data_IF_701891018897
#
_entry.id   IF_701891018897
#
_cell.length_a   1.000
_cell.length_b   1.000
_cell.length_c   1.000
_cell.angle_alpha   90.00
_cell.angle_beta   90.00
_cell.angle_gamma   90.00
#
_symmetry.space_group_name_H-M   'P 1'
#
loop_
_entity.id
_entity.type
_entity.pdbx_description
1 polymer ?
#
# COMPACT_ATOMS: atom_id res chain seq x y z
N UNK A 1 -5.45 21.96 17.20
CA UNK A 1 -6.15 20.64 16.60
C UNK A 1 -6.86 19.95 17.58
N UNK A 2 -7.83 19.54 17.00
CA UNK A 2 -9.07 18.43 17.61
C UNK A 2 -8.35 17.25 17.78
N UNK A 3 -8.22 16.14 18.76
CA UNK A 3 -7.75 15.07 18.50
C UNK A 3 -8.31 14.36 19.45
N UNK A 4 -8.70 12.85 18.88
CA UNK A 4 -10.10 12.29 19.57
C UNK A 4 -9.41 10.75 19.62
N UNK A 5 -9.26 10.16 20.97
CA UNK A 5 -8.90 8.72 20.86
C UNK A 5 -10.66 7.92 20.94
N UNK A 6 -10.38 7.38 19.77
CA UNK A 6 -11.70 6.67 19.48
C UNK A 6 -11.58 5.66 17.95
N UNK A 7 -12.06 4.36 17.80
CA UNK A 7 -11.80 4.04 16.65
C UNK A 7 -12.69 4.57 15.69
N UNK A 8 -12.15 4.95 14.80
CA UNK A 8 -13.00 6.10 13.76
C UNK A 8 -13.36 5.17 12.32
N UNK A 9 -14.09 3.86 12.71
CA UNK A 9 -14.74 3.10 11.82
C UNK A 9 -16.26 3.03 12.61
N UNK A 10 -16.03 3.10 14.18
CA UNK A 10 -17.64 2.64 14.63
C UNK A 10 -18.59 3.81 14.59
N UNK A 11 -18.53 4.88 13.68
CA UNK A 11 -19.98 5.68 13.30
C UNK A 11 -19.94 5.65 11.98
N UNK A 12 -21.43 5.24 11.57
CA UNK A 12 -21.99 4.62 10.25
C UNK A 12 -21.40 6.09 9.55
N UNK A 13 -20.84 5.46 8.31
CA UNK A 13 -20.54 6.02 7.29
C UNK A 13 -21.62 7.11 6.34
N UNK A 14 -22.98 6.72 6.44
CA UNK A 14 -23.96 7.37 5.80
C UNK A 14 -24.48 8.93 6.89
N UNK A 15 -24.14 8.48 8.17
CA UNK A 15 -24.21 9.21 9.30
C UNK A 15 -23.38 10.67 9.38
N UNK A 16 -22.55 10.91 8.04
CA UNK A 16 -21.91 11.72 7.95
C UNK A 16 -21.84 13.40 7.52
N UNK A 17 -22.66 14.39 8.11
CA UNK A 17 -23.08 15.46 7.30
C UNK A 17 -21.80 16.50 7.02
N UNK A 18 -21.82 17.39 6.24
CA UNK A 18 -20.76 18.22 5.52
C UNK A 18 -20.01 18.90 6.69
N UNK A 19 -20.30 18.95 7.91
CA UNK A 19 -19.41 19.29 8.94
C UNK A 19 -18.59 18.36 9.48
N UNK A 20 -18.73 17.53 9.37
CA UNK A 20 -17.80 16.70 9.85
C UNK A 20 -17.07 15.75 8.52
N UNK A 21 -17.31 16.44 7.48
CA UNK A 21 -15.89 16.15 6.28
C UNK A 21 -14.56 17.38 6.40
N UNK A 22 -13.70 16.59 5.45
CA UNK A 22 -12.26 17.57 5.73
C UNK A 22 -12.28 18.16 4.06
N UNK A 23 -12.07 19.23 4.03
CA UNK A 23 -10.89 19.92 2.78
C UNK A 23 -9.37 18.77 2.10
N UNK A 24 -9.38 18.45 3.52
CA UNK A 24 -7.60 17.55 2.79
C UNK A 24 -7.54 16.49 3.73
N UNK A 25 -7.91 14.89 3.49
CA UNK A 25 -7.28 13.83 3.79
C UNK A 25 -6.20 13.43 3.29
N UNK A 26 -4.77 13.17 4.38
CA UNK A 26 -3.81 12.66 4.39
C UNK A 26 -3.41 11.03 5.45
N UNK A 27 -3.73 9.91 4.85
CA UNK A 27 -3.66 8.90 5.81
C UNK A 27 -2.92 7.79 5.51
N UNK A 28 -2.60 7.29 6.36
CA UNK A 28 -2.01 5.77 6.29
C UNK A 28 -2.38 4.99 7.26
N UNK A 29 -3.88 3.97 7.26
CA UNK A 29 -4.63 3.39 7.90
C UNK A 29 -3.47 1.95 8.17
N UNK A 30 -4.27 1.10 8.83
CA UNK A 30 -3.53 -0.12 9.29
C UNK A 30 -3.32 -1.14 8.15
N UNK A 31 -2.79 -1.37 7.35
CA UNK A 31 -2.29 -2.13 6.55
C UNK A 31 -3.53 -4.19 6.51
N UNK A 32 -3.34 -4.47 7.81
CA UNK A 32 -3.76 -5.67 8.26
C UNK A 32 -4.86 -5.53 9.61
N UNK A 33 -5.71 -6.32 9.68
CA UNK A 33 -6.32 -6.20 10.79
C UNK A 33 -7.59 -6.98 10.35
N UNK A 34 -8.56 -7.37 10.85
CA UNK A 34 -9.77 -7.78 10.42
C UNK A 34 -11.28 -7.32 11.46
N UNK A 35 -11.89 -6.51 11.47
CA UNK A 35 -12.82 -5.46 12.26
C UNK A 35 -14.05 -6.26 12.04
N UNK A 36 -14.54 -6.59 13.27
CA UNK A 36 -15.66 -7.20 14.03
C UNK A 36 -17.22 -6.94 13.54
N UNK A 37 -17.81 -7.52 12.78
CA UNK A 37 -18.81 -7.25 12.35
C UNK A 37 -20.13 -6.53 12.62
N UNK A 38 -20.16 -5.99 14.15
CA UNK A 38 -20.86 -4.77 14.19
C UNK A 38 -20.29 -3.75 13.55
N UNK A 39 -18.61 -3.87 13.35
CA UNK A 39 -18.08 -2.09 12.87
C UNK A 39 -18.55 -2.08 11.31
N UNK A 40 -18.45 -3.20 10.47
CA UNK A 40 -18.61 -3.62 9.26
C UNK A 40 -20.34 -3.30 8.85
N UNK A 41 -21.36 -3.47 9.89
CA UNK A 41 -22.25 -3.00 9.75
C UNK A 41 -22.91 -1.79 9.57
N UNK A 42 -21.60 -0.93 9.89
CA UNK A 42 -21.37 0.90 9.71
C UNK A 42 -21.45 1.33 8.14
N UNK A 43 -21.21 0.17 7.25
CA UNK A 43 -20.95 0.76 5.90
C UNK A 43 -21.72 0.05 4.80
N UNK A 44 -22.00 0.23 4.01
CA UNK A 44 -22.31 -0.09 2.50
C UNK A 44 -22.68 -1.66 2.33
N UNK A 45 -23.52 -2.43 2.50
CA UNK A 45 -23.47 -3.60 2.41
C UNK A 45 -22.46 -4.02 1.06
N UNK A 46 -22.44 -3.54 -0.17
CA UNK A 46 -21.49 -3.69 -1.39
C UNK A 46 -20.18 -3.95 -1.03
N UNK A 47 -20.00 -2.89 0.49
CA UNK A 47 -18.51 -2.33 0.71
C UNK A 47 -17.83 -2.49 2.03
N UNK A 48 -18.97 -3.95 2.22
CA UNK A 48 -18.07 -4.39 3.91
C UNK A 48 -17.58 -5.33 4.00
N UNK A 49 -16.45 -4.69 3.57
CA UNK A 49 -14.97 -5.45 3.55
C UNK A 49 -14.40 -6.14 5.28
N UNK A 50 -13.60 -7.62 4.88
CA UNK A 50 -13.25 -7.82 6.40
C UNK A 50 -11.36 -7.51 6.96
N UNK A 51 -10.87 -6.67 5.74
CA UNK A 51 -9.66 -6.09 5.63
C UNK A 51 -9.90 -4.33 6.44
N UNK A 52 -9.19 -4.16 7.30
CA UNK A 52 -9.40 -2.67 7.94
C UNK A 52 -8.53 -1.29 6.83
N UNK A 53 -7.81 -2.00 6.15
CA UNK A 53 -7.69 -1.14 5.10
C UNK A 53 -8.36 -0.50 3.65
N UNK A 54 -9.39 -1.73 4.04
CA UNK A 54 -10.30 -1.30 3.26
C UNK A 54 -12.03 -0.37 3.29
N UNK A 55 -11.93 -1.02 4.47
CA UNK A 55 -12.59 0.23 5.30
C UNK A 55 -12.63 1.40 5.87
N UNK A 56 -11.14 1.79 5.85
CA UNK A 56 -10.51 3.10 5.63
C UNK A 56 -11.02 4.17 4.23
N UNK A 57 -10.59 3.08 3.57
CA UNK A 57 -11.11 3.63 1.71
C UNK A 57 -12.14 4.64 2.24
N UNK A 58 -13.19 3.30 2.25
CA UNK A 58 -14.45 3.72 2.20
C UNK A 58 -14.76 4.86 3.28
N UNK A 59 -14.14 5.12 4.18
CA UNK A 59 -14.40 5.95 5.50
C UNK A 59 -13.72 7.15 4.94
N UNK A 60 -13.16 7.83 4.24
CA UNK A 60 -12.04 8.50 3.23
C UNK A 60 -13.07 8.88 2.33
N UNK A 61 -14.22 8.20 1.68
CA UNK A 61 -14.61 8.37 0.71
C UNK A 61 -15.80 9.14 1.07
N UNK A 62 -16.48 9.12 1.79
CA UNK A 62 -17.57 9.41 2.84
C UNK A 62 -17.00 10.62 4.03
N UNK A 63 -16.04 10.93 3.99
CA UNK A 63 -15.37 11.97 4.99
C UNK A 63 -14.48 13.51 3.96
N UNK A 64 -14.19 13.24 2.93
CA UNK A 64 -14.35 14.00 1.99
C UNK A 64 -14.98 15.01 1.38
N UNK A 65 -15.11 16.12 1.59
CA UNK A 65 -15.65 17.20 0.98
C UNK A 65 -15.93 17.40 -0.56
N UNK A 66 -16.67 17.45 -0.98
CA UNK A 66 -16.48 18.09 -2.58
C UNK A 66 -15.19 19.14 -2.70
N UNK A 67 -14.56 18.89 -4.02
CA UNK A 67 -13.29 19.59 -4.23
C UNK A 67 -12.30 19.26 -3.09
N UNK A 68 -12.62 18.35 -2.55
CA UNK A 68 -11.39 18.00 -1.31
C UNK A 68 -10.58 16.81 -1.68
N UNK A 69 -9.75 16.55 -1.62
CA UNK A 69 -8.24 16.05 -2.06
C UNK A 69 -7.51 15.23 -1.26
N UNK A 70 -7.28 13.93 -1.66
CA UNK A 70 -6.69 13.19 -0.85
C UNK A 70 -5.88 12.25 -1.02
N UNK A 71 -5.29 11.93 0.19
CA UNK A 71 -3.86 10.85 -0.64
C UNK A 71 -3.40 9.82 0.39
N UNK A 72 -4.09 8.93 0.11
CA UNK A 72 -3.58 7.61 0.77
C UNK A 72 -2.80 6.42 0.90
N UNK A 73 -1.88 5.70 1.73
CA UNK A 73 -1.37 4.94 1.16
C UNK A 73 -1.82 3.44 1.55
N UNK A 74 -2.02 2.51 0.63
CA UNK A 74 -2.50 1.23 0.62
C UNK A 74 -1.76 0.14 0.65
N UNK A 75 -1.98 -0.86 0.78
CA UNK A 75 -1.04 -2.03 0.79
C UNK A 75 -1.53 -2.31 -0.77
N UNK A 76 -0.28 -3.42 -1.57
CA UNK A 76 -0.95 -4.03 -2.89
C UNK A 76 -1.89 -4.59 -2.73
N UNK A 77 -2.62 -5.53 -2.11
CA UNK A 77 -3.43 -6.25 -1.74
C UNK A 77 -4.54 -5.45 -2.03
N UNK A 78 -4.96 -4.30 -2.10
CA UNK A 78 -5.86 -3.24 -2.36
C UNK A 78 -5.93 -3.55 -4.11
N UNK A 79 -4.69 -3.38 -4.36
CA UNK A 79 -4.60 -2.74 -5.92
C UNK A 79 -5.40 -3.91 -6.87
N UNK A 80 -4.28 -5.25 -6.52
CA UNK A 80 -4.90 -6.54 -7.27
C UNK A 80 -6.02 -7.26 -6.47
N UNK A 81 -6.54 -7.03 -5.39
CA UNK A 81 -8.00 -7.69 -4.77
C UNK A 81 -8.96 -7.79 -5.93
N UNK A 82 -9.27 -8.84 -6.30
CA UNK A 82 -10.47 -9.07 -7.42
C UNK A 82 -11.45 -9.80 -6.73
N UNK A 83 -12.09 -9.47 -5.25
CA UNK A 83 -12.93 -9.62 -4.52
C UNK A 83 -13.93 -8.76 -4.73
N UNK A 84 -15.49 -9.42 -4.13
CA UNK A 84 -16.75 -8.39 -5.14
C UNK A 84 -16.54 -6.86 -4.40
N UNK A 85 -15.72 -7.41 -3.12
CA UNK A 85 -16.12 -5.77 -2.56
C UNK A 85 -15.29 -4.98 -2.58
N UNK A 86 -14.04 -5.31 -2.91
CA UNK A 86 -12.84 -4.79 -3.35
C UNK A 86 -13.05 -4.01 -4.85
N UNK A 87 -13.86 -4.94 -5.50
CA UNK A 87 -13.97 -4.29 -6.96
C UNK A 87 -15.16 -2.81 -6.82
N UNK A 88 -16.15 -3.55 -6.07
CA UNK A 88 -16.97 -2.10 -5.43
C UNK A 88 -16.45 -0.97 -5.16
N UNK A 89 -15.39 -1.11 -4.17
CA UNK A 89 -15.08 -0.40 -3.72
C UNK A 89 -14.25 0.64 -4.74
N UNK A 90 -13.53 -0.24 -5.57
CA UNK A 90 -12.83 0.74 -6.42
C UNK A 90 -13.25 1.00 -7.55
N UNK A 91 -14.49 0.84 -8.12
CA UNK A 91 -15.71 1.38 -8.71
C UNK A 91 -16.15 2.46 -8.09
N UNK A 92 -16.35 2.89 -7.09
CA UNK A 92 -16.61 3.81 -6.45
C UNK A 92 -16.25 4.68 -6.59
N UNK A 93 -14.80 4.60 -5.93
CA UNK A 93 -13.47 5.42 -6.11
C UNK A 93 -13.10 5.73 -8.03
N UNK A 94 -13.44 5.18 -9.04
CA UNK A 94 -13.22 6.10 -10.06
C UNK A 94 -14.85 6.28 -10.32
N UNK A 95 -15.90 5.78 -10.05
CA UNK A 95 -16.85 6.53 -10.83
C UNK A 95 -17.71 7.95 -9.68
N UNK A 96 -17.68 7.82 -7.94
CA UNK A 96 -18.06 9.25 -7.40
C UNK A 96 -16.66 9.97 -7.41
N UNK A 97 -15.26 9.68 -7.29
CA UNK A 97 -14.03 10.27 -7.29
C UNK A 97 -12.92 10.49 -8.50
N UNK A 98 -12.11 11.76 -9.16
CA UNK A 98 -11.52 11.49 -9.54
C UNK A 98 -9.69 10.82 -8.97
N UNK A 99 -9.70 9.69 -9.39
CA UNK A 99 -8.46 8.90 -8.82
C UNK A 99 -7.58 9.19 -9.94
N UNK A 100 -6.46 10.37 -10.24
CA UNK A 100 -5.62 10.63 -10.84
C UNK A 100 -4.38 10.29 -10.73
N UNK A 101 -3.92 9.63 -9.80
CA UNK A 101 -2.32 9.14 -9.26
C UNK A 101 -2.39 8.15 -8.56
N UNK A 102 -1.78 6.93 -9.15
CA UNK A 102 -1.42 5.36 -8.14
C UNK A 102 0.21 6.09 -7.68
N UNK A 103 1.18 5.69 -6.99
CA UNK A 103 2.69 5.93 -6.80
C UNK A 103 2.59 4.72 -6.09
N UNK A 104 3.45 3.75 -6.87
CA UNK A 104 4.09 2.80 -6.07
C UNK A 104 5.34 3.00 -5.21
N UNK A 105 5.26 2.56 -3.84
CA UNK A 105 6.80 2.91 -2.96
C UNK A 105 7.50 1.59 -3.44
N UNK A 106 8.85 2.10 -2.94
CA UNK A 106 9.92 1.13 -2.79
C UNK A 106 9.77 0.07 -1.73
N UNK A 107 9.51 -1.02 -1.90
CA UNK A 107 9.81 -2.04 -0.73
C UNK A 107 10.56 -1.65 0.01
N UNK A 108 10.68 -2.00 1.90
CA UNK A 108 10.72 -2.19 2.79
C UNK A 108 11.14 -0.79 3.02
N UNK A 109 10.13 0.26 2.34
CA UNK A 109 9.94 1.75 2.62
C UNK A 109 9.57 1.95 4.73
N UNK A 110 8.78 0.92 5.14
CA UNK A 110 8.31 0.99 6.10
C UNK A 110 8.90 -0.01 7.23
N UNK A 111 10.71 -0.43 6.88
CA UNK A 111 11.56 -1.57 7.59
C UNK A 111 11.60 -0.45 9.19
N UNK A 112 11.69 -1.28 9.91
CA UNK A 112 11.41 -2.12 10.31
C UNK A 112 9.63 -2.93 10.90
N UNK A 113 9.05 -2.50 10.64
CA UNK A 113 8.07 -2.31 10.95
C UNK A 113 6.64 -3.39 10.22
N UNK A 114 7.07 -3.36 8.88
CA UNK A 114 6.51 -4.38 7.82
C UNK A 114 7.34 -4.10 6.72
N UNK A 115 7.00 -5.33 5.69
CA UNK A 115 8.04 -5.72 4.70
C UNK A 115 6.81 -5.45 3.40
N UNK A 116 5.75 -4.95 4.13
CA UNK A 116 4.24 -5.17 3.48
C UNK A 116 4.39 -3.93 1.95
N UNK A 117 4.58 -4.43 0.73
CA UNK A 117 4.39 -3.07 -0.94
C UNK A 117 3.41 -2.45 -0.58
N UNK A 118 3.71 -1.26 -0.16
CA UNK A 118 2.63 -0.28 -0.35
C UNK A 118 2.20 1.15 -1.60
N UNK A 119 1.41 1.67 -1.70
CA UNK A 119 1.26 3.04 -2.85
C UNK A 119 0.36 3.45 -2.33
N UNK A 120 0.61 5.15 -2.85
CA UNK A 120 -0.22 5.71 -2.48
C UNK A 120 -1.17 6.26 -3.44
N UNK A 121 -1.95 5.90 -2.88
CA UNK A 121 -3.03 6.69 -4.20
C UNK A 121 -4.03 8.39 -3.74
N UNK A 122 -4.18 8.74 -4.90
CA UNK A 122 -4.20 10.59 -5.01
C UNK A 122 -5.39 10.62 -5.89
N UNK A 123 -6.44 11.23 -5.08
CA UNK A 123 -7.56 11.59 -5.99
C UNK A 123 -8.47 12.89 -5.30
N UNK A 124 -9.27 13.47 -5.60
CA UNK A 124 -9.82 14.29 -5.78
C UNK A 124 -11.56 13.93 -5.81
N UNK A 125 -12.43 14.93 -4.84
CA UNK A 125 -13.80 14.97 -4.98
C UNK A 125 -14.47 15.29 -6.07
N UNK A 126 -14.06 15.44 -7.60
CA UNK A 126 -14.48 16.01 -8.24
C UNK A 126 -14.40 15.50 -9.27
N UNK A 127 -14.90 16.03 -10.65
CA UNK A 127 -15.07 14.89 -11.85
C UNK A 127 -14.15 15.95 -12.40
N UNK A 128 -13.57 15.12 -13.48
CA UNK A 128 -12.41 15.22 -14.70
C UNK A 128 -12.78 15.98 -15.81
N UNK A 129 -12.25 16.66 -16.16
CA UNK A 129 -12.94 17.17 -17.24
C UNK A 129 -12.65 16.59 -18.82
N UNK A 130 -13.67 15.48 -19.41
CA UNK A 130 -13.83 15.31 -20.02
C UNK A 130 -13.86 13.28 -19.79
N UNK A 131 -13.86 13.33 -18.60
CA UNK A 131 -14.37 11.74 -17.82
C UNK A 131 -15.47 11.56 -18.92
N UNK A 132 -15.71 9.97 -19.10
CA UNK A 132 -16.97 9.75 -19.51
C UNK A 132 -18.06 9.44 -18.68
N UNK A 133 -19.33 9.31 -19.39
CA UNK A 133 -20.20 9.34 -18.50
C UNK A 133 -20.72 8.50 -17.14
N UNK A 134 -20.93 8.66 -16.31
CA UNK A 134 -20.68 7.74 -15.18
C UNK A 134 -19.68 7.88 -14.40
N UNK A 135 -18.60 8.52 -14.48
CA UNK A 135 -17.45 7.88 -13.92
C UNK A 135 -17.07 9.88 -13.88
N UNK A 136 -16.54 9.97 -12.82
CA UNK A 136 -15.63 10.99 -12.32
C UNK A 136 -14.29 10.91 -12.48
N UNK A 137 -13.60 9.75 -12.95
CA UNK A 137 -12.36 9.95 -13.19
C UNK A 137 -11.93 9.91 -14.80
N UNK A 138 -10.88 10.27 -15.71
CA UNK A 138 -11.05 10.34 -17.18
C UNK A 138 -9.75 9.41 -17.51
N UNK A 139 -8.51 9.30 -16.33
CA UNK A 139 -7.23 8.73 -16.68
C UNK A 139 -6.44 8.48 -15.42
N UNK A 140 -6.25 7.66 -15.36
CA UNK A 140 -5.07 7.91 -14.16
C UNK A 140 -3.73 7.47 -14.09
N UNK A 141 -2.53 8.38 -13.65
CA UNK A 141 -1.15 8.37 -13.81
C UNK A 141 -0.65 7.03 -13.10
N UNK A 142 0.26 6.27 -13.24
CA UNK A 142 0.97 4.79 -12.56
C UNK A 142 2.11 5.72 -12.28
N UNK A 143 3.01 5.85 -11.57
CA UNK A 143 4.32 5.88 -11.16
C UNK A 143 5.26 4.99 -10.29
N UNK A 144 5.93 4.35 -10.43
CA UNK A 144 6.81 3.38 -9.40
C UNK A 144 8.14 4.61 -8.88
N UNK A 145 8.26 4.54 -8.07
CA UNK A 145 9.42 4.89 -7.27
C UNK A 145 10.60 4.19 -7.01
N UNK A 146 11.69 3.82 -7.90
CA UNK A 146 12.69 2.93 -7.19
C UNK A 146 13.50 3.15 -5.94
N UNK A 147 14.14 2.30 -5.74
CA UNK A 147 14.97 2.61 -4.47
C UNK A 147 16.14 3.38 -4.95
N UNK A 148 16.41 4.18 -3.77
CA UNK A 148 17.29 5.30 -4.63
C UNK A 148 18.78 4.31 -4.49
N UNK A 149 19.43 5.20 -5.27
CA UNK A 149 20.56 5.01 -5.55
C UNK A 149 21.66 4.19 -4.39
N UNK A 150 22.47 3.31 -4.45
CA UNK A 150 23.26 2.56 -3.38
C UNK A 150 22.39 1.82 -2.22
N UNK A 151 21.05 1.46 -2.37
CA UNK A 151 20.17 1.39 -1.39
C UNK A 151 19.82 0.19 -1.94
N UNK A 152 19.99 -1.13 -0.98
CA UNK A 152 19.04 -2.48 -1.27
C UNK A 152 18.18 -2.08 -0.50
N UNK A 153 17.70 -1.67 0.39
CA UNK A 153 16.36 -2.31 1.45
C UNK A 153 16.53 -0.74 2.23
N UNK A 154 15.59 -0.29 2.49
CA UNK A 154 15.31 0.49 3.75
C UNK A 154 15.52 -0.08 5.06
N UNK A 155 15.87 0.92 5.90
CA UNK A 155 16.15 -0.31 7.40
C UNK A 155 16.12 1.16 8.34
N UNK A 156 16.11 0.85 10.05
CA UNK A 156 16.08 1.34 10.90
C UNK A 156 17.09 2.98 10.84
N UNK A 157 17.91 1.91 10.53
CA UNK A 157 19.59 3.14 10.23
C UNK A 157 19.63 3.54 8.88
N UNK A 158 18.99 3.01 8.12
CA UNK A 158 18.98 3.56 6.41
C UNK A 158 17.40 3.91 6.27
N UNK A 159 16.81 4.64 7.01
CA UNK A 159 15.37 5.19 6.32
C UNK A 159 15.03 5.91 5.29
N UNK A 160 14.01 6.51 4.73
CA UNK A 160 13.71 7.30 3.43
C UNK A 160 13.59 7.79 3.74
N UNK A 161 14.52 8.92 3.03
CA UNK A 161 14.26 10.91 3.54
C UNK A 161 13.34 11.50 2.29
N UNK A 162 12.81 12.34 2.57
CA UNK A 162 12.41 13.71 1.78
C UNK A 162 12.74 13.78 0.56
N UNK A 163 14.28 13.39 0.59
CA UNK A 163 14.71 13.96 -0.72
C UNK A 163 14.03 12.37 -1.75
N UNK A 164 14.48 11.44 -1.20
CA UNK A 164 14.20 10.15 -2.02
C UNK A 164 12.94 10.04 -2.95
N UNK A 165 11.93 11.14 -2.16
CA UNK A 165 10.67 11.50 -3.31
C UNK A 165 11.50 12.58 -4.59
N UNK A 166 12.52 13.23 -4.66
CA UNK A 166 12.57 14.20 -5.32
C UNK A 166 11.99 13.57 -7.05
N UNK A 167 12.36 12.38 -7.03
CA UNK A 167 11.73 11.97 -8.66
C UNK A 167 10.41 12.06 -8.80
N UNK A 168 9.65 11.66 -7.58
CA UNK A 168 7.71 11.93 -8.13
C UNK A 168 8.14 13.55 -8.06
N UNK A 169 8.42 14.82 -7.31
CA UNK A 169 8.11 16.02 -7.12
C UNK A 169 8.69 16.35 -8.88
N UNK A 170 9.48 16.18 -9.26
CA UNK A 170 9.94 16.23 -10.87
C UNK A 170 9.05 16.20 -11.61
N UNK A 171 8.56 14.84 -12.16
CA UNK A 171 7.66 14.02 -12.30
C UNK A 171 6.03 14.70 -12.39
N UNK A 172 5.84 14.69 -11.02
CA UNK A 172 4.43 15.36 -11.12
C UNK A 172 4.32 16.60 -11.87
N UNK A 173 5.00 17.51 -11.81
CA UNK A 173 4.84 18.90 -12.37
C UNK A 173 4.83 18.57 -14.15
N UNK A 174 5.30 17.75 -14.49
CA UNK A 174 5.57 17.68 -16.05
C UNK A 174 5.07 15.90 -16.31
N UNK A 175 3.75 15.66 -15.90
CA UNK A 175 3.22 14.25 -16.24
C UNK A 175 4.11 13.44 -17.48
N UNK A 176 4.32 12.09 -17.88
CA UNK A 176 4.75 11.97 -18.52
C UNK A 176 5.16 10.12 -18.52
N UNK A 177 5.08 9.26 -19.72
CA UNK A 177 5.07 7.86 -19.63
C UNK A 177 6.80 7.85 -19.89
N UNK A 178 7.36 7.13 -18.94
CA UNK A 178 8.84 6.83 -18.93
C UNK A 178 8.93 5.17 -19.05
N UNK A 179 9.62 4.80 -20.04
CA UNK A 179 9.66 3.74 -20.60
C UNK A 179 11.65 3.56 -19.93
N UNK A 180 11.74 2.73 -19.36
CA UNK A 180 13.41 2.66 -19.01
C UNK A 180 13.90 1.06 -20.04
N UNK A 181 14.55 0.60 -19.94
CA UNK A 181 15.30 -0.05 -20.99
C UNK A 181 14.53 -1.56 -20.82
N UNK A 182 14.84 -2.39 -22.04
CA UNK A 182 13.96 -3.76 -22.06
C UNK A 182 12.51 -3.27 -21.75
N UNK A 183 12.04 -1.86 -22.25
CA UNK A 183 10.24 -2.52 -22.10
C UNK A 183 9.52 -2.04 -20.60
N UNK A 184 10.76 -1.69 -19.90
CA UNK A 184 10.35 -1.63 -18.03
C UNK A 184 9.74 -0.60 -17.98
N UNK A 185 8.35 -0.27 -17.75
CA UNK A 185 7.38 0.93 -17.35
C UNK A 185 7.39 1.33 -15.99
N UNK A 186 7.88 2.65 -16.16
CA UNK A 186 8.17 2.90 -14.53
C UNK A 186 7.49 4.08 -14.70
N UNK A 187 6.38 5.17 -15.44
CA UNK A 187 5.39 5.86 -15.52
C UNK A 187 4.77 5.47 -16.70
N UNK A 188 3.50 5.05 -16.81
CA UNK A 188 2.22 5.13 -17.54
C UNK A 188 0.77 5.77 -17.64
N UNK A 189 0.34 6.54 -17.73
CA UNK A 189 -1.55 6.26 -17.91
C UNK A 189 -1.89 5.18 -18.67
N UNK A 190 -3.32 5.19 -17.73
CA UNK A 190 -4.31 4.54 -18.23
C UNK A 190 -5.64 5.37 -18.25
N UNK A 191 -6.53 4.80 -19.09
CA UNK A 191 -8.00 5.32 -19.16
C UNK A 191 -8.64 4.50 -17.67
N UNK A 192 -9.84 5.48 -17.76
CA UNK A 192 -10.67 4.86 -17.02
C UNK A 192 -11.78 3.54 -17.19
N UNK A 193 -11.64 3.54 -18.73
CA UNK A 193 -11.99 2.23 -19.78
C UNK A 193 -11.08 1.37 -19.57
N UNK A 194 -9.76 1.35 -19.71
CA UNK A 194 -8.66 0.31 -19.52
C UNK A 194 -9.09 -0.21 -17.89
N UNK A 195 -8.81 0.96 -17.03
CA UNK A 195 -9.02 0.03 -15.63
C UNK A 195 -10.73 -0.72 -15.57
N UNK A 196 -11.18 -0.14 -15.73
CA UNK A 196 -12.78 -1.04 -15.92
C UNK A 196 -12.41 -2.44 -16.32
N UNK A 197 -12.16 -2.59 -17.89
CA UNK A 197 -11.91 -3.72 -19.07
C UNK A 197 -10.74 -4.74 -18.16
N UNK A 198 -9.80 -4.28 -16.72
CA UNK A 198 -9.31 -5.19 -15.82
C UNK A 198 -10.12 -5.51 -14.77
N UNK A 199 -11.26 -5.08 -14.27
CA UNK A 199 -12.29 -5.41 -13.04
C UNK A 199 -11.69 -4.05 -12.14
N UNK A 200 -10.97 -3.63 -12.54
CA UNK A 200 -10.35 -2.54 -11.48
C UNK A 200 -8.81 -3.13 -10.87
N UNK A 201 -8.57 -3.83 -11.58
CA UNK A 201 -7.27 -4.05 -11.18
C UNK A 201 -6.18 -3.03 -11.44
N UNK A 202 -5.82 -2.17 -10.31
CA UNK A 202 -4.99 -1.01 -9.95
C UNK A 202 -3.00 -1.36 -10.05
N UNK A 203 -3.18 -2.94 -10.17
CA UNK A 203 -1.74 -3.60 -9.87
C UNK A 203 -0.85 -3.27 -10.83
N UNK A 204 -1.05 -2.20 -11.80
CA UNK A 204 -0.32 -1.37 -13.08
C UNK A 204 1.15 -1.06 -13.35
N UNK A 205 1.66 -0.81 -11.91
CA UNK A 205 2.91 -0.44 -11.42
C UNK A 205 3.67 -1.61 -11.22
N UNK A 206 4.16 -2.24 -12.05
CA UNK A 206 5.57 -3.21 -12.36
C UNK A 206 6.56 -2.93 -11.17
N UNK A 207 6.67 -4.11 -10.64
CA UNK A 207 8.43 -4.10 -9.83
C UNK A 207 9.41 -3.91 -10.41
N UNK A 208 10.47 -3.07 -10.17
CA UNK A 208 11.74 -3.09 -11.09
C UNK A 208 12.26 -4.24 -11.30
N UNK A 209 12.61 -4.70 -12.48
CA UNK A 209 13.74 -5.82 -12.62
C UNK A 209 15.07 -5.46 -11.57
N UNK A 210 14.88 -6.27 -10.71
CA UNK A 210 15.97 -6.94 -9.93
C UNK A 210 16.93 -8.02 -11.17
N UNK A 211 17.72 -7.29 -11.44
CA UNK A 211 18.73 -8.36 -11.63
C UNK A 211 19.22 -9.61 -11.03
N UNK A 212 18.40 -10.49 -10.46
CA UNK A 212 19.22 -11.63 -9.84
C UNK A 212 20.38 -11.82 -10.47
N UNK A 213 21.43 -11.99 -9.61
CA UNK A 213 23.06 -12.43 -10.04
C UNK A 213 22.18 -14.20 -9.68
N UNK A 214 22.19 -14.48 -10.76
CA UNK A 214 21.53 -15.96 -10.13
C UNK A 214 22.86 -16.88 -9.80
N UNK A 215 23.47 -16.88 -9.15
CA UNK A 215 24.13 -17.81 -8.44
C UNK A 215 24.76 -19.48 -9.40
N UNK A 216 25.62 -19.76 -9.57
CA UNK A 216 25.45 -21.35 -9.56
C UNK A 216 24.95 -22.11 -8.43
N UNK A 217 24.24 -23.15 -9.20
CA UNK A 217 23.61 -23.85 -7.67
C UNK A 217 24.73 -24.45 -6.72
N UNK A 218 25.88 -24.93 -6.81
CA UNK A 218 26.62 -24.90 -5.92
C UNK A 218 27.11 -23.97 -4.80
N UNK A 219 27.11 -22.25 -5.62
CA UNK A 219 27.11 -21.25 -4.82
C UNK A 219 26.09 -21.00 -3.88
N UNK A 220 25.19 -21.21 -4.46
CA UNK A 220 23.30 -20.54 -3.52
C UNK A 220 22.92 -21.64 -2.43
N UNK A 221 23.83 -23.25 -3.11
CA UNK A 221 23.65 -23.92 -2.03
C UNK A 221 24.72 -23.80 -0.60
N UNK A 222 25.98 -23.57 -1.15
CA UNK A 222 26.82 -23.02 -0.10
C UNK A 222 26.59 -21.65 0.74
N UNK A 223 26.15 -20.84 0.27
CA UNK A 223 25.53 -19.67 0.77
C UNK A 223 24.61 -19.64 1.79
N UNK A 224 23.14 -20.67 1.21
CA UNK A 224 22.27 -21.22 1.92
C UNK A 224 22.78 -21.79 3.30
N UNK A 225 23.49 -22.89 2.94
CA UNK A 225 23.89 -23.58 4.18
C UNK A 225 25.13 -22.55 5.12
N UNK A 226 25.67 -21.56 4.65
CA UNK A 226 26.24 -20.54 5.40
C UNK A 226 25.16 -19.69 6.62
N UNK A 227 23.99 -19.48 5.44
CA UNK A 227 23.29 -18.45 6.22
C UNK A 227 22.51 -19.38 7.44
N UNK A 228 22.05 -20.67 6.67
CA UNK A 228 21.16 -21.19 7.84
C UNK A 228 22.07 -21.38 9.20
N UNK A 229 23.21 -21.53 9.17
CA UNK A 229 24.16 -21.77 10.03
C UNK A 229 24.44 -20.85 10.81
N UNK A 230 24.20 -19.42 10.90
CA UNK A 230 24.50 -18.66 11.15
C UNK A 230 22.88 -18.14 12.13
N UNK A 231 22.44 -18.09 11.24
CA UNK A 231 20.65 -18.35 12.00
C UNK A 231 20.44 -19.26 12.77
N UNK A 232 20.63 -20.48 13.12
CA UNK A 232 21.12 -21.52 13.77
C UNK A 232 21.90 -20.74 14.97
N UNK A 233 22.44 -20.68 14.89
CA UNK A 233 24.23 -20.01 15.78
C UNK A 233 23.43 -18.76 16.84
N UNK A 234 22.37 -18.13 15.91
CA UNK A 234 21.23 -17.08 17.01
C UNK A 234 19.91 -17.64 17.23
N UNK A 235 19.26 -18.33 16.82
CA UNK A 235 18.37 -18.87 17.27
C UNK A 235 19.19 -19.74 18.86
N UNK A 236 20.02 -20.73 18.86
CA UNK A 236 20.42 -21.22 19.95
C UNK A 236 21.18 -20.40 21.19
N UNK A 237 21.72 -19.44 20.54
CA UNK A 237 22.60 -18.36 21.93
C UNK A 237 20.99 -17.69 22.00
N UNK A 238 19.74 -17.19 21.65
CA UNK A 238 18.65 -16.40 22.14
C UNK A 238 18.49 -17.74 23.32
N UNK A 239 17.79 -18.70 22.67
CA UNK A 239 17.29 -19.88 23.46
C UNK A 239 17.87 -20.01 24.74
N UNK A 240 19.58 -20.36 24.81
CA UNK A 240 20.22 -20.37 25.80
C UNK A 240 20.00 -19.19 27.49
N UNK A 241 19.78 -17.75 26.37
CA UNK A 241 19.51 -16.34 27.17
C UNK A 241 17.70 -16.71 27.90
N UNK A 242 17.28 -17.34 27.37
CA UNK A 242 15.77 -17.76 27.73
C UNK A 242 15.67 -18.51 29.06
N UNK A 243 16.53 -19.17 28.90
CA UNK A 243 16.61 -20.32 29.45
C UNK A 243 17.28 -20.30 31.08
N UNK A 244 18.14 -19.24 31.01
CA UNK A 244 18.92 -18.15 31.67
C UNK A 244 18.11 -17.27 32.32
N UNK A 245 17.08 -16.83 31.92
CA UNK A 245 16.10 -15.95 32.48
C UNK A 245 15.22 -16.78 33.37
N UNK A 246 14.58 -17.74 32.65
CA UNK A 246 13.85 -18.58 32.98
C UNK A 246 14.03 -19.98 33.90
N UNK A 247 15.36 -19.40 34.61
CA UNK A 247 16.14 -20.82 35.77
C UNK A 247 15.42 -22.23 34.74
N UNK A 248 15.40 -22.12 33.54
CA UNK A 248 14.78 -23.96 33.49
C UNK A 248 16.54 -24.06 32.46
N UNK A 249 16.26 -25.44 32.65
CA UNK A 249 17.84 -26.26 31.87
C UNK A 249 16.74 -27.27 31.50
N UNK A 250 16.61 -27.01 29.61
CA UNK A 250 15.94 -28.23 28.99
C UNK A 250 17.06 -28.41 28.09
N UNK A 251 17.11 -29.75 28.27
CA UNK A 251 18.50 -30.23 27.01
C UNK A 251 17.87 -31.21 26.06
N UNK A 252 18.31 -30.09 25.01
CA UNK A 252 17.67 -30.14 23.52
C UNK A 252 18.16 -31.20 22.78
N UNK A 253 19.02 -31.89 22.97
CA UNK A 253 19.43 -33.48 22.97
C UNK A 253 18.54 -34.58 23.17
N UNK A 254 17.46 -34.15 23.85
CA UNK A 254 16.66 -35.41 24.34
C UNK A 254 15.18 -35.34 23.74
N UNK A 255 14.79 -33.99 22.91
CA UNK A 255 13.80 -34.04 22.15
C UNK A 255 13.95 -34.46 20.72
#
# INVERSE_FOLDING_TARGET
>A
PLVYHDNSLTKDVLNYTDGDKFDVVLMNPPYGGNEKSDVKSHFPSDMRSSETADLFMVLIMYRLKRNGRAAVIVPDGFLFGADNTKIAIKTKLLRDFNLHTIIRLPGSIFAPYTSIATNILFFDNTCAEGAPEGYSTKETWFYRLDMPEGYKHFSKTKSMKSEHCDPIREWWNDRKEIIIADGDEKSRCYSVEDLIATDCNFDLCKFPKEDEEILPPAELLADYFKKRKALDHEIDKTLAEIQRILGINVNVDEL
#
